data_IF_075878968348
#
_entry.id   IF_075878968348
#
_cell.length_a   1.000
_cell.length_b   1.000
_cell.length_c   1.000
_cell.angle_alpha   90.00
_cell.angle_beta   90.00
_cell.angle_gamma   90.00
#
_symmetry.space_group_name_H-M   'P 1'
#
loop_
_entity.id
_entity.type
_entity.pdbx_description
1 polymer ?
#
# COMPACT_ATOMS: atom_id res chain seq x y z
N UNK A 1 -31.50 37.13 62.65
CA UNK A 1 -31.74 35.61 61.68
C UNK A 1 -32.88 35.59 60.82
N UNK A 2 -33.08 35.48 59.70
CA UNK A 2 -31.79 34.41 58.80
C UNK A 2 -31.70 35.69 58.05
N UNK A 3 -30.58 34.50 57.55
CA UNK A 3 -29.39 34.47 56.38
C UNK A 3 -29.88 33.71 55.37
N UNK A 4 -30.04 34.36 54.15
CA UNK A 4 -30.90 33.16 53.03
C UNK A 4 -28.99 33.45 52.28
N UNK A 5 -28.37 31.81 52.47
CA UNK A 5 -27.39 31.64 51.95
C UNK A 5 -27.47 31.23 49.78
N UNK A 6 -27.19 31.84 49.33
CA UNK A 6 -27.40 31.53 48.58
C UNK A 6 -26.28 30.74 47.80
N UNK A 7 -26.92 29.45 47.82
CA UNK A 7 -26.01 28.12 47.51
C UNK A 7 -25.19 28.35 46.19
N UNK A 8 -23.95 28.22 46.22
CA UNK A 8 -22.87 28.23 45.09
C UNK A 8 -22.81 27.22 44.33
N UNK A 9 -23.88 26.69 43.19
CA UNK A 9 -24.14 25.57 42.67
C UNK A 9 -22.37 25.08 42.39
N UNK A 10 -22.56 23.73 42.76
CA UNK A 10 -21.02 23.12 41.90
C UNK A 10 -20.64 23.61 40.76
N UNK A 11 -19.36 24.07 40.33
CA UNK A 11 -19.20 24.29 38.94
C UNK A 11 -18.52 23.16 38.12
N UNK A 12 -19.69 23.33 36.77
CA UNK A 12 -20.33 21.96 36.19
C UNK A 12 -17.92 21.86 36.11
N UNK A 13 -17.59 20.66 36.25
CA UNK A 13 -16.61 20.20 36.25
C UNK A 13 -16.12 19.90 34.45
N UNK A 14 -15.84 20.63 33.97
CA UNK A 14 -15.27 21.08 32.60
C UNK A 14 -13.85 20.28 32.74
N UNK A 15 -13.99 18.80 32.33
CA UNK A 15 -12.08 18.41 31.85
C UNK A 15 -12.19 18.70 30.22
N UNK A 16 -11.41 19.64 30.12
CA UNK A 16 -10.83 20.24 28.80
C UNK A 16 -9.98 19.35 28.30
N UNK A 17 -10.05 18.68 27.37
CA UNK A 17 -8.87 17.21 26.97
C UNK A 17 -7.56 18.25 26.83
N UNK A 18 -7.14 18.71 26.98
CA UNK A 18 -5.65 19.40 27.70
C UNK A 18 -5.49 19.26 28.69
N UNK A 19 -6.26 18.80 29.94
CA UNK A 19 -5.79 18.56 31.31
C UNK A 19 -5.62 17.32 30.71
N UNK A 20 -5.87 16.25 29.81
CA UNK A 20 -5.12 15.03 29.86
C UNK A 20 -3.30 15.28 29.61
N UNK A 21 -2.95 14.49 30.06
CA UNK A 21 -1.46 13.92 29.66
C UNK A 21 -1.56 14.16 27.92
N UNK A 22 0.07 14.90 27.79
CA UNK A 22 0.37 14.31 26.04
C UNK A 22 0.56 13.41 25.81
N UNK A 23 0.81 12.36 26.50
CA UNK A 23 0.84 10.84 25.95
C UNK A 23 -0.80 10.18 25.33
N UNK A 24 -1.71 11.19 26.09
CA UNK A 24 -3.21 10.07 25.85
C UNK A 24 -3.91 11.43 24.92
N UNK A 25 -3.35 12.57 24.75
CA UNK A 25 -4.08 13.33 23.75
C UNK A 25 -3.77 12.74 22.53
N UNK A 26 -1.89 12.64 22.25
CA UNK A 26 -1.25 12.07 21.13
C UNK A 26 -1.69 10.85 20.54
N UNK A 27 -2.25 9.84 21.59
CA UNK A 27 -3.34 8.83 21.30
C UNK A 27 -4.52 8.78 20.47
N UNK A 28 -4.72 9.68 21.35
CA UNK A 28 -6.41 10.24 20.70
C UNK A 28 -5.89 10.85 19.35
N UNK A 29 -5.16 11.55 19.46
CA UNK A 29 -5.08 12.22 17.67
C UNK A 29 -4.60 11.01 16.60
N UNK A 30 -4.08 10.13 16.78
CA UNK A 30 -3.66 9.08 15.97
C UNK A 30 -4.69 8.04 15.75
N UNK A 31 -5.99 8.45 16.68
CA UNK A 31 -7.23 7.38 16.00
C UNK A 31 -7.73 8.66 15.27
N UNK A 32 -7.89 9.68 15.21
CA UNK A 32 -8.43 10.81 14.69
C UNK A 32 -7.93 10.65 12.91
N UNK A 33 -7.00 9.62 12.37
CA UNK A 33 -6.47 9.55 11.51
C UNK A 33 -6.68 7.87 10.79
N UNK A 34 -6.73 8.07 10.02
CA UNK A 34 -7.05 6.26 9.05
C UNK A 34 -6.05 5.34 9.78
N UNK A 35 -6.30 4.14 9.95
CA UNK A 35 -5.56 3.02 10.58
C UNK A 35 -4.39 2.81 9.77
N UNK A 36 -2.79 3.15 10.15
CA UNK A 36 -1.81 3.41 9.41
C UNK A 36 -1.74 1.32 8.75
N UNK A 37 -1.36 1.32 7.51
CA UNK A 37 -0.20 1.90 6.73
C UNK A 37 -1.27 3.07 5.73
N UNK A 38 -3.07 3.48 6.00
CA UNK A 38 -3.48 3.99 5.14
C UNK A 38 -3.26 5.37 5.13
N UNK A 39 -3.50 6.79 4.15
CA UNK A 39 -3.21 7.71 4.35
C UNK A 39 -4.16 8.52 4.65
N UNK A 40 -4.11 8.95 5.33
CA UNK A 40 -5.20 10.65 5.47
C UNK A 40 -4.53 11.58 4.33
N UNK A 41 -5.67 12.44 3.75
CA UNK A 41 -5.92 13.35 3.20
C UNK A 41 -4.73 14.43 3.63
N UNK A 42 -3.93 15.16 2.20
CA UNK A 42 -3.03 15.89 2.80
C UNK A 42 -3.67 17.41 3.47
N UNK A 43 -4.91 17.85 2.76
CA UNK A 43 -5.54 19.12 3.18
C UNK A 43 -7.07 18.70 3.46
N UNK A 44 -7.79 19.44 4.38
CA UNK A 44 -9.21 19.33 4.38
C UNK A 44 -9.68 18.78 5.97
N UNK A 45 -10.84 18.08 6.28
CA UNK A 45 -11.06 18.30 7.46
C UNK A 45 -10.76 16.85 8.24
N UNK A 46 -10.41 16.08 7.40
CA UNK A 46 -9.44 14.76 7.98
C UNK A 46 -8.54 14.04 7.97
N UNK A 47 -7.27 15.81 7.87
CA UNK A 47 -6.21 16.03 7.32
C UNK A 47 -5.56 16.07 9.00
N UNK A 48 -4.48 15.27 9.43
CA UNK A 48 -3.20 16.15 10.46
C UNK A 48 -3.14 17.22 10.49
N UNK A 49 -2.95 18.27 9.46
CA UNK A 49 -3.03 19.42 9.40
C UNK A 49 -3.93 20.42 10.12
N UNK A 50 -5.38 19.54 10.25
CA UNK A 50 -6.44 20.15 11.19
C UNK A 50 -6.07 20.72 12.92
N UNK A 51 -5.36 19.17 13.30
CA UNK A 51 -5.06 19.31 14.75
C UNK A 51 -3.86 20.79 14.86
N UNK A 52 -3.49 20.92 13.79
CA UNK A 52 -2.44 21.91 14.18
C UNK A 52 -3.07 23.93 14.16
N UNK A 53 -4.34 23.69 14.29
CA UNK A 53 -4.94 25.00 13.45
C UNK A 53 -6.39 25.41 14.72
N UNK A 54 -6.27 24.26 15.82
CA UNK A 54 -7.51 23.94 16.87
C UNK A 54 -7.11 25.12 17.35
N UNK A 55 -6.06 24.98 18.36
CA UNK A 55 -5.39 25.90 19.36
C UNK A 55 -3.24 25.80 20.01
N UNK A 56 -3.32 26.62 20.44
CA UNK A 56 -1.42 26.21 20.38
C UNK A 56 -1.26 25.27 20.90
N UNK A 57 -2.12 24.52 22.07
CA UNK A 57 -1.17 23.48 22.71
C UNK A 57 -1.68 21.96 21.56
N UNK A 58 -2.73 22.00 21.26
CA UNK A 58 -2.71 20.81 19.99
C UNK A 58 -1.98 20.90 19.02
N UNK A 59 -1.68 22.25 18.61
CA UNK A 59 -0.49 22.53 17.59
C UNK A 59 0.89 22.25 18.09
N UNK A 60 1.49 22.51 19.47
CA UNK A 60 2.55 21.83 19.58
C UNK A 60 2.51 20.40 19.89
N UNK A 61 1.58 19.59 20.41
CA UNK A 61 1.21 18.07 20.82
C UNK A 61 1.14 17.60 19.32
N UNK A 62 0.82 17.84 18.45
CA UNK A 62 0.17 17.36 16.86
C UNK A 62 2.16 17.67 16.19
N UNK A 63 2.40 18.48 16.18
CA UNK A 63 3.87 19.18 15.47
C UNK A 63 5.35 17.90 16.32
N UNK A 64 5.05 17.63 17.74
CA UNK A 64 5.69 16.84 18.21
C UNK A 64 5.09 15.45 18.48
N UNK A 65 4.09 14.76 17.60
CA UNK A 65 3.49 13.06 17.32
C UNK A 65 4.02 13.26 16.25
N UNK A 66 5.35 12.20 15.33
CA UNK A 66 5.68 11.41 14.44
C UNK A 66 4.50 10.74 13.24
N UNK A 67 4.00 10.09 14.57
CA UNK A 67 3.03 9.13 14.04
C UNK A 67 1.73 9.66 13.09
N UNK A 68 1.40 11.13 13.53
CA UNK A 68 1.10 11.71 12.70
C UNK A 68 1.05 11.98 11.27
N UNK A 69 2.22 11.58 11.26
CA UNK A 69 3.02 12.61 9.62
C UNK A 69 3.35 11.30 8.57
N UNK A 70 3.32 10.21 9.24
CA UNK A 70 4.36 9.02 8.37
C UNK A 70 3.62 7.98 7.45
N UNK A 71 2.16 8.89 7.18
CA UNK A 71 1.55 8.01 5.95
C UNK A 71 1.40 9.29 5.18
N UNK A 72 1.70 9.31 3.92
CA UNK A 72 1.94 10.08 3.17
C UNK A 72 0.80 9.80 1.63
N UNK A 73 -0.23 10.71 1.34
CA UNK A 73 -0.19 10.48 -0.08
C UNK A 73 0.16 11.50 -1.34
N UNK A 74 0.56 11.06 -2.96
CA UNK A 74 0.64 11.57 -3.02
C UNK A 74 0.33 11.33 -4.68
N UNK A 75 -1.14 12.36 -5.06
CA UNK A 75 -1.83 12.17 -5.87
C UNK A 75 -1.78 13.39 -7.19
N UNK A 76 -1.82 12.58 -8.31
CA UNK A 76 -1.87 13.78 -9.75
C UNK A 76 -3.57 13.73 -9.77
N UNK A 77 -4.11 15.10 -10.67
CA UNK A 77 -3.03 16.19 -11.00
C UNK A 77 -2.10 17.06 -10.31
N UNK A 78 -2.45 17.02 -8.97
CA UNK A 78 -1.90 18.22 -7.87
C UNK A 78 -0.73 17.62 -7.49
N UNK A 79 -0.03 17.08 -7.83
CA UNK A 79 1.56 16.05 -7.03
C UNK A 79 2.16 18.08 -6.84
N UNK A 80 2.57 18.71 -7.69
CA UNK A 80 3.37 20.26 -7.47
C UNK A 80 2.48 20.89 -6.47
N UNK A 81 1.07 21.02 -6.20
CA UNK A 81 0.63 21.73 -5.99
C UNK A 81 0.38 21.36 -4.34
N UNK A 82 1.18 20.22 -3.94
CA UNK A 82 1.08 19.43 -2.85
C UNK A 82 2.33 19.20 -2.26
N UNK A 83 3.38 19.54 -3.05
CA UNK A 83 4.40 19.08 -2.62
C UNK A 83 5.18 19.44 -1.61
N UNK A 84 5.27 21.11 -1.05
CA UNK A 84 5.37 21.37 -0.07
C UNK A 84 4.79 20.80 1.51
N UNK A 85 3.58 20.03 1.35
CA UNK A 85 3.12 19.46 2.16
C UNK A 85 4.15 18.25 2.60
N UNK A 86 3.92 17.73 1.05
CA UNK A 86 4.60 15.80 1.28
C UNK A 86 6.32 15.98 2.06
N UNK A 87 7.06 17.55 1.49
CA UNK A 87 7.95 17.71 1.93
C UNK A 87 7.86 18.12 3.80
N UNK A 88 6.79 18.48 3.71
CA UNK A 88 6.39 19.17 5.36
C UNK A 88 5.97 17.95 6.14
N UNK A 89 5.60 16.82 5.49
CA UNK A 89 4.79 15.59 6.57
C UNK A 89 6.58 15.09 6.59
N UNK A 90 7.45 14.69 5.74
CA UNK A 90 8.25 14.31 5.75
C UNK A 90 9.03 14.53 6.56
N UNK A 91 9.59 15.67 7.05
CA UNK A 91 10.70 16.78 8.06
C UNK A 91 9.74 16.05 9.28
N UNK A 92 8.07 16.04 9.45
CA UNK A 92 7.70 15.90 10.85
C UNK A 92 7.93 14.31 10.85
N UNK A 93 7.27 13.22 10.04
CA UNK A 93 7.63 12.38 10.32
C UNK A 93 8.75 11.97 11.36
N UNK A 94 9.81 12.25 11.35
CA UNK A 94 11.09 12.21 12.39
C UNK A 94 11.71 10.36 11.59
N UNK A 95 12.33 9.77 12.42
CA UNK A 95 12.81 8.39 11.83
C UNK A 95 11.67 7.26 11.79
N UNK A 96 10.60 8.07 11.80
CA UNK A 96 9.07 6.82 11.71
C UNK A 96 9.08 5.86 10.23
N UNK A 97 8.93 4.66 10.00
CA UNK A 97 8.24 3.82 9.39
C UNK A 97 7.53 4.62 8.15
N UNK A 98 7.97 5.09 6.83
CA UNK A 98 6.97 5.51 6.60
C UNK A 98 5.97 4.19 5.33
N UNK A 99 4.49 4.88 4.81
CA UNK A 99 3.83 4.63 4.11
C UNK A 99 3.71 5.64 3.05
N UNK A 100 3.86 5.16 1.85
CA UNK A 100 3.74 6.22 0.38
C UNK A 100 3.15 5.38 -0.58
N UNK A 101 1.77 6.93 -0.67
CA UNK A 101 0.65 5.93 -1.70
C UNK A 101 0.78 7.16 -2.63
N UNK A 102 1.36 6.45 -4.06
CA UNK A 102 1.72 7.41 -5.22
C UNK A 102 0.69 6.85 -6.16
N UNK A 103 -0.38 7.74 -6.68
CA UNK A 103 -1.29 7.63 -7.62
C UNK A 103 -0.87 8.44 -8.83
N UNK A 104 -0.52 8.12 -9.86
CA UNK A 104 -0.08 8.75 -11.37
C UNK A 104 -0.24 8.39 -12.42
N UNK A 105 -1.45 7.68 -12.55
CA UNK A 105 -2.11 7.03 -13.82
C UNK A 105 -2.29 7.67 -15.52
N UNK A 106 -1.86 8.99 -15.64
CA UNK A 106 -2.10 9.86 -16.77
C UNK A 106 -0.94 10.70 -16.57
N UNK A 107 0.23 10.85 -15.47
CA UNK A 107 1.36 11.37 -15.75
C UNK A 107 2.21 10.67 -14.90
N UNK A 108 3.76 10.93 -15.54
CA UNK A 108 5.11 10.36 -14.92
C UNK A 108 5.15 11.31 -13.93
N UNK A 109 5.67 10.88 -12.59
CA UNK A 109 5.83 11.41 -11.41
C UNK A 109 6.97 12.61 -11.68
N UNK A 110 6.68 14.01 -11.28
CA UNK A 110 7.45 15.34 -11.20
C UNK A 110 9.16 15.10 -10.58
N UNK A 111 9.72 15.42 -11.15
CA UNK A 111 11.48 15.01 -11.26
C UNK A 111 11.49 15.79 -9.25
N UNK A 112 10.84 16.74 -9.08
CA UNK A 112 10.84 17.42 -7.68
C UNK A 112 10.00 16.60 -6.76
N UNK A 113 9.13 15.88 -6.78
CA UNK A 113 8.40 14.66 -5.76
C UNK A 113 9.50 13.70 -5.84
N UNK A 114 9.67 13.45 -6.99
CA UNK A 114 11.17 12.04 -7.07
C UNK A 114 12.13 12.40 -6.04
N UNK A 115 13.08 13.71 -5.99
CA UNK A 115 14.09 14.24 -5.42
C UNK A 115 13.36 14.27 -4.18
N UNK A 116 12.40 14.70 -4.16
CA UNK A 116 11.94 14.96 -2.21
C UNK A 116 11.69 13.75 -1.42
N UNK A 117 11.05 12.29 -2.03
CA UNK A 117 11.00 11.32 -1.49
C UNK A 117 12.02 9.80 -1.64
N UNK A 118 13.28 10.34 -2.83
CA UNK A 118 14.35 9.11 -2.54
C UNK A 118 15.37 9.12 -1.41
N UNK A 119 15.47 10.51 -0.78
CA UNK A 119 16.21 10.30 0.48
C UNK A 119 15.98 9.43 1.64
N UNK A 120 14.55 9.32 1.64
CA UNK A 120 13.60 8.71 2.80
C UNK A 120 13.57 7.34 2.43
N UNK A 121 13.68 6.33 1.34
CA UNK A 121 13.72 5.44 0.85
C UNK A 121 14.24 4.33 1.95
N UNK A 122 15.24 4.09 2.76
CA UNK A 122 15.19 3.75 3.65
C UNK A 122 14.58 3.48 5.22
N UNK A 123 13.64 4.47 5.18
CA UNK A 123 12.56 4.29 5.96
C UNK A 123 10.86 3.66 5.39
N UNK A 124 11.17 3.41 4.76
CA UNK A 124 10.06 2.77 3.53
C UNK A 124 9.64 1.63 4.44
N UNK A 125 8.15 1.20 4.93
CA UNK A 125 7.65 0.04 5.47
C UNK A 125 6.73 -0.10 4.60
N UNK A 126 5.54 0.52 3.70
CA UNK A 126 4.39 0.43 2.85
C UNK A 126 4.85 1.18 1.37
N UNK A 127 4.76 0.80 0.68
CA UNK A 127 4.66 1.71 -0.59
C UNK A 127 3.38 0.82 -1.18
N UNK A 128 2.52 1.57 -2.24
CA UNK A 128 1.56 1.80 -2.82
C UNK A 128 1.86 2.36 -3.83
N UNK A 129 1.49 2.16 -5.53
CA UNK A 129 2.74 2.64 -6.42
C UNK A 129 1.63 2.52 -7.65
N UNK A 130 0.68 3.19 -8.21
CA UNK A 130 -0.74 3.30 -9.46
C UNK A 130 0.42 4.20 -10.32
N UNK A 131 0.91 3.83 -11.15
CA UNK A 131 1.49 4.46 -12.35
C UNK A 131 0.73 4.42 -13.88
N UNK A 132 0.99 5.30 -14.50
CA UNK A 132 0.76 5.01 -15.75
C UNK A 132 2.36 4.60 -17.09
N UNK A 133 3.40 5.12 -15.96
CA UNK A 133 4.95 4.68 -16.85
C UNK A 133 5.65 4.06 -15.99
N UNK A 134 6.36 3.26 -16.29
CA UNK A 134 7.35 2.33 -15.33
C UNK A 134 8.86 2.75 -15.38
N UNK A 135 8.92 4.15 -15.83
CA UNK A 135 10.29 4.82 -15.47
C UNK A 135 10.02 5.73 -14.60
N UNK A 136 9.06 6.13 -13.96
CA UNK A 136 8.79 6.47 -12.55
C UNK A 136 8.99 5.25 -11.65
N UNK A 137 9.12 4.05 -11.16
CA UNK A 137 9.63 2.65 -10.91
C UNK A 137 10.85 2.42 -11.14
N UNK A 138 11.33 2.98 -11.94
CA UNK A 138 12.83 2.48 -11.73
C UNK A 138 13.77 4.15 -11.11
N UNK A 139 13.21 5.66 -11.37
CA UNK A 139 13.91 6.51 -10.54
C UNK A 139 13.09 6.10 -8.88
N UNK A 140 12.53 5.23 -8.49
CA UNK A 140 12.42 4.64 -7.34
C UNK A 140 13.12 3.68 -6.39
N UNK A 141 14.26 3.02 -7.41
CA UNK A 141 14.87 1.92 -7.41
C UNK A 141 16.09 2.77 -5.93
N UNK A 142 16.36 1.44 -5.10
CA UNK A 142 17.43 1.44 -4.17
C UNK A 142 16.80 0.52 -2.95
N UNK A 143 17.93 0.67 -2.28
CA UNK A 143 17.61 -0.54 -0.93
C UNK A 143 16.74 0.14 0.09
N UNK A 144 15.45 -1.01 0.29
CA UNK A 144 14.54 -0.39 0.83
C UNK A 144 14.50 -1.66 1.98
N UNK A 145 15.17 -1.39 3.08
CA UNK A 145 15.09 -2.32 4.63
C UNK A 145 14.20 -2.37 5.28
N UNK A 146 12.79 -1.96 5.07
CA UNK A 146 12.18 -2.21 6.07
C UNK A 146 10.69 -2.15 4.99
N UNK A 147 11.13 -2.50 4.06
CA UNK A 147 10.03 -2.16 3.05
C UNK A 147 8.66 -3.50 3.38
N UNK A 148 7.54 -3.84 3.77
CA UNK A 148 6.83 -5.13 4.66
C UNK A 148 5.76 -5.20 3.40
N UNK A 149 4.89 -3.92 2.86
CA UNK A 149 3.64 -3.91 2.02
C UNK A 149 4.39 -3.34 0.86
N UNK A 150 4.14 -4.34 -0.28
CA UNK A 150 4.70 -3.19 -1.43
C UNK A 150 3.17 -3.72 -2.67
N UNK A 151 2.29 -2.68 -3.25
CA UNK A 151 1.44 -2.80 -4.32
C UNK A 151 1.81 -1.81 -5.28
N UNK A 152 2.25 -2.58 -6.55
CA UNK A 152 2.97 -1.67 -7.64
C UNK A 152 1.17 -2.52 -8.71
N UNK A 153 1.05 -1.66 -9.70
CA UNK A 153 0.36 -1.25 -10.12
C UNK A 153 0.55 -0.45 -11.90
N UNK A 154 0.67 -0.70 -12.46
CA UNK A 154 1.04 0.02 -13.84
C UNK A 154 -0.06 -0.13 -14.67
N UNK A 155 -0.79 0.73 -15.02
CA UNK A 155 -1.62 0.65 -16.33
C UNK A 155 -0.81 1.98 -17.53
N UNK A 156 -0.44 0.70 -18.71
CA UNK A 156 0.28 1.30 -20.01
C UNK A 156 -1.02 1.52 -20.70
N UNK A 157 -1.31 2.76 -21.07
CA UNK A 157 -2.59 2.46 -22.21
C UNK A 157 -1.70 2.89 -23.55
N UNK A 158 -0.56 3.29 -23.33
CA UNK A 158 -0.06 3.65 -24.59
C UNK A 158 0.73 2.29 -25.29
N UNK A 159 1.17 1.28 -24.82
CA UNK A 159 1.71 -0.05 -25.33
C UNK A 159 1.36 -1.40 -25.51
N UNK A 160 1.70 -1.74 -26.79
CA UNK A 160 1.79 -3.19 -26.70
C UNK A 160 2.74 -3.68 -26.59
N UNK A 161 4.12 -2.91 -25.88
CA UNK A 161 4.84 -2.99 -25.18
C UNK A 161 4.99 -3.99 -24.11
N UNK A 162 5.40 -5.20 -24.23
CA UNK A 162 6.16 -5.90 -23.07
C UNK A 162 7.22 -5.12 -22.18
N UNK A 163 6.97 -4.56 -21.02
CA UNK A 163 7.71 -4.03 -20.01
C UNK A 163 9.18 -4.99 -19.78
N UNK A 164 10.38 -4.75 -20.95
CA UNK A 164 11.44 -5.39 -20.87
C UNK A 164 12.37 -5.52 -19.35
N UNK A 165 12.12 -4.10 -19.02
CA UNK A 165 12.75 -3.85 -18.18
C UNK A 165 12.26 -2.97 -17.25
N UNK A 166 11.43 -3.86 -16.12
CA UNK A 166 11.19 -3.44 -14.64
C UNK A 166 11.98 -4.48 -13.49
N UNK A 167 13.29 -4.46 -14.03
CA UNK A 167 13.75 -5.17 -12.65
C UNK A 167 13.81 -3.77 -11.44
N UNK A 168 14.32 -3.74 -10.23
CA UNK A 168 15.07 -2.73 -9.43
C UNK A 168 14.04 -2.66 -7.96
N UNK A 169 12.28 -2.62 -8.18
CA UNK A 169 12.18 -1.97 -6.70
C UNK A 169 11.90 -3.37 -5.98
N UNK A 170 12.58 -4.29 -5.64
CA UNK A 170 12.51 -5.29 -4.66
C UNK A 170 14.41 -5.38 -4.39
N UNK A 171 15.03 -4.72 -4.99
CA UNK A 171 16.62 -4.51 -4.48
C UNK A 171 17.07 -4.19 -2.93
N UNK A 172 16.87 -5.24 -2.20
CA UNK A 172 16.60 -5.10 -1.01
C UNK A 172 15.98 -4.96 0.22
N UNK A 173 14.30 -5.44 -0.78
CA UNK A 173 13.53 -5.75 0.19
C UNK A 173 12.95 -6.78 0.31
N UNK A 174 13.94 -7.28 1.08
CA UNK A 174 13.90 -8.67 1.69
C UNK A 174 13.27 -9.18 2.85
N UNK A 175 12.18 -7.98 3.58
CA UNK A 175 11.20 -8.33 4.37
C UNK A 175 9.77 -8.26 4.51
N UNK A 176 9.38 -7.88 2.87
CA UNK A 176 8.28 -8.03 1.97
C UNK A 176 7.48 -8.75 2.27
N UNK A 177 6.56 -8.66 3.59
CA UNK A 177 5.37 -9.72 3.25
C UNK A 177 4.21 -10.16 2.33
N UNK A 178 3.81 -8.49 2.10
CA UNK A 178 3.02 -8.48 1.01
C UNK A 178 2.74 -7.69 0.01
N UNK A 179 2.89 -8.83 -1.43
CA UNK A 179 3.17 -7.90 -2.84
C UNK A 179 1.99 -7.91 -3.36
N UNK A 180 1.51 -6.54 -4.40
CA UNK A 180 0.53 -6.68 -5.66
C UNK A 180 1.42 -6.51 -6.52
N UNK A 181 0.95 -6.92 -7.87
CA UNK A 181 1.45 -6.50 -8.75
C UNK A 181 0.34 -6.58 -9.87
N UNK A 182 -0.17 -5.62 -10.68
CA UNK A 182 -1.04 -5.40 -12.11
C UNK A 182 -0.33 -6.10 -13.08
N UNK A 183 0.98 -6.65 -13.31
CA UNK A 183 1.11 -7.81 -14.47
C UNK A 183 2.67 -8.37 -13.58
N UNK A 184 2.96 -9.62 -14.26
CA UNK A 184 3.92 -9.81 -13.37
C UNK A 184 5.22 -9.59 -15.06
N UNK A 185 5.79 -8.35 -14.65
CA UNK A 185 6.48 -7.31 -15.45
C UNK A 185 8.25 -8.28 -15.59
N UNK A 186 8.61 -7.84 -16.61
CA UNK A 186 9.52 -9.46 -16.56
C UNK A 186 10.45 -9.25 -15.85
N UNK A 187 10.54 -9.62 -15.43
CA UNK A 187 12.01 -9.82 -14.19
C UNK A 187 13.43 -10.10 -14.95
N UNK A 188 14.14 -9.74 -15.25
CA UNK A 188 15.42 -10.00 -15.99
C UNK A 188 15.96 -10.96 -14.99
N UNK A 189 16.19 -10.49 -13.82
CA UNK A 189 16.71 -11.00 -12.47
C UNK A 189 16.48 -12.18 -11.50
N UNK A 190 16.73 -13.25 -11.05
CA UNK A 190 16.27 -13.96 -9.93
C UNK A 190 15.80 -12.74 -9.08
N UNK A 191 14.96 -13.19 -8.08
CA UNK A 191 14.88 -12.34 -7.09
C UNK A 191 13.83 -13.12 -6.11
N UNK A 192 15.06 -13.40 -4.80
CA UNK A 192 13.84 -14.13 -3.75
C UNK A 192 13.49 -13.24 -2.86
N UNK A 193 12.25 -13.17 -2.58
CA UNK A 193 11.60 -13.06 -1.73
C UNK A 193 11.48 -14.03 -0.39
N UNK A 194 12.00 -14.34 0.36
CA UNK A 194 12.41 -15.44 1.53
C UNK A 194 11.19 -15.40 2.84
N UNK A 195 10.41 -13.94 2.85
CA UNK A 195 9.43 -13.90 3.91
C UNK A 195 8.13 -13.65 3.14
N UNK A 196 8.02 -13.57 2.03
CA UNK A 196 6.68 -13.08 1.18
C UNK A 196 5.57 -13.85 1.50
N UNK A 197 4.81 -13.67 2.58
CA UNK A 197 3.71 -14.94 2.66
C UNK A 197 2.24 -14.51 2.01
N UNK A 198 2.33 -13.24 1.10
CA UNK A 198 1.05 -13.12 0.12
C UNK A 198 1.79 -12.28 -1.08
N UNK A 199 0.94 -13.07 -1.68
CA UNK A 199 1.31 -12.04 -3.75
C UNK A 199 0.08 -12.34 -3.81
N UNK A 200 -0.08 -10.77 -4.30
CA UNK A 200 -1.68 -10.57 -5.16
C UNK A 200 -1.03 -10.23 -6.74
N UNK A 201 -1.98 -11.21 -7.38
CA UNK A 201 -1.47 -10.47 -9.29
C UNK A 201 -3.03 -9.66 -9.76
N UNK A 202 -2.62 -9.03 -10.30
CA UNK A 202 -4.10 -8.15 -10.80
C UNK A 202 -3.90 -8.64 -12.21
N UNK A 203 -4.15 -9.56 -13.41
CA UNK A 203 -3.94 -9.53 -14.37
C UNK A 203 -5.06 -8.81 -14.88
N UNK A 204 -4.22 -7.53 -15.89
CA UNK A 204 -4.64 -6.42 -16.63
C UNK A 204 -4.80 -6.63 -18.24
N UNK A 205 -4.03 -7.65 -18.53
CA UNK A 205 -4.23 -7.70 -20.24
C UNK A 205 -4.43 -9.34 -20.80
N UNK A 206 -5.48 -9.64 -21.18
CA UNK A 206 -5.64 -11.16 -22.03
C UNK A 206 -4.19 -11.81 -23.01
N UNK A 207 -4.58 -13.23 -22.18
CA UNK A 207 -3.40 -13.94 -22.62
C UNK A 207 -2.03 -13.91 -22.82
N UNK A 208 -1.52 -12.97 -22.16
CA UNK A 208 0.23 -13.09 -21.36
C UNK A 208 0.21 -13.75 -20.31
N UNK A 209 1.30 -15.19 -20.55
CA UNK A 209 1.25 -16.05 -20.31
C UNK A 209 2.06 -15.48 -19.40
N UNK A 210 1.72 -16.22 -17.54
CA UNK A 210 2.73 -15.72 -16.59
C UNK A 210 4.26 -15.73 -17.26
N UNK A 211 4.82 -14.58 -17.44
CA UNK A 211 6.01 -15.21 -18.07
C UNK A 211 6.65 -15.76 -17.18
N UNK A 212 7.92 -16.99 -17.30
CA UNK A 212 8.76 -17.28 -16.49
C UNK A 212 9.54 -16.71 -15.13
N UNK A 213 8.98 -16.10 -14.57
CA UNK A 213 8.96 -15.42 -13.10
C UNK A 213 11.03 -16.29 -12.80
N UNK A 214 11.28 -15.68 -12.71
CA UNK A 214 12.62 -15.46 -11.93
C UNK A 214 12.59 -15.06 -10.37
N UNK A 215 11.59 -15.41 -9.73
CA UNK A 215 11.39 -14.93 -8.78
C UNK A 215 10.95 -16.17 -7.97
N UNK A 216 11.92 -16.42 -6.27
CA UNK A 216 11.43 -17.77 -5.42
C UNK A 216 10.93 -17.03 -4.27
N UNK A 217 10.05 -17.81 -4.43
CA UNK A 217 8.72 -17.13 -3.23
C UNK A 217 8.90 -18.27 -2.36
N UNK A 218 10.06 -18.61 -1.21
CA UNK A 218 9.83 -20.44 -0.82
C UNK A 218 8.93 -20.16 0.60
N UNK A 219 8.49 -18.85 0.83
CA UNK A 219 7.67 -18.91 2.13
C UNK A 219 6.21 -18.50 1.83
N UNK A 220 6.12 -18.63 0.67
CA UNK A 220 4.27 -17.84 -0.01
C UNK A 220 3.37 -18.98 0.59
N UNK A 221 2.11 -18.48 1.36
CA UNK A 221 1.24 -19.01 2.13
C UNK A 221 -0.21 -18.66 1.01
N UNK A 222 -0.52 -17.90 0.92
CA UNK A 222 -1.24 -16.79 0.27
C UNK A 222 -1.10 -16.46 -1.27
N UNK A 223 -1.59 -17.07 -2.62
CA UNK A 223 -1.49 -16.68 -3.69
C UNK A 223 -3.06 -15.93 -4.14
N UNK A 224 -3.26 -14.29 -4.42
CA UNK A 224 -4.21 -13.74 -5.20
C UNK A 224 -4.22 -13.88 -6.42
N UNK A 225 -5.20 -14.08 -7.43
CA UNK A 225 -5.08 -13.98 -9.09
C UNK A 225 -6.97 -12.93 -9.18
N UNK A 226 -6.51 -11.82 -9.38
CA UNK A 226 -7.44 -10.75 -9.85
C UNK A 226 -7.94 -10.55 -11.38
N UNK A 227 -9.01 -10.99 -12.23
CA UNK A 227 -9.22 -10.48 -13.33
C UNK A 227 -9.64 -9.52 -13.81
N UNK A 228 -8.58 -8.24 -14.68
CA UNK A 228 -9.57 -7.13 -14.62
C UNK A 228 -10.88 -6.71 -15.98
N UNK A 229 -10.78 -8.03 -16.61
CA UNK A 229 -11.83 -8.06 -17.34
C UNK A 229 -12.29 -9.06 -17.61
N UNK A 230 -14.21 -8.96 -18.30
CA UNK A 230 -15.20 -10.14 -17.99
C UNK A 230 -14.56 -10.62 -19.53
N UNK A 231 -14.79 -12.53 -19.40
CA UNK A 231 -14.70 -13.26 -19.77
C UNK A 231 -14.49 -14.40 -19.39
N UNK A 232 -14.55 -15.74 -19.69
CA UNK A 232 -14.45 -16.82 -18.90
C UNK A 232 -13.38 -17.52 -19.17
N UNK A 233 -12.79 -17.40 -20.52
CA UNK A 233 -11.65 -17.51 -21.13
C UNK A 233 -10.37 -17.08 -20.53
N UNK A 234 -10.11 -16.13 -19.64
CA UNK A 234 -8.85 -15.73 -18.83
C UNK A 234 -8.79 -15.61 -17.75
N UNK A 235 -9.45 -17.04 -16.37
CA UNK A 235 -9.03 -17.08 -15.30
C UNK A 235 -8.03 -17.95 -15.76
N UNK A 236 -6.35 -17.29 -15.52
CA UNK A 236 -5.47 -17.65 -15.89
C UNK A 236 -5.15 -19.29 -16.29
N UNK A 237 -5.11 -19.55 -17.54
CA UNK A 237 -4.70 -21.08 -17.97
C UNK A 237 -4.19 -21.68 -16.69
N UNK A 238 -4.41 -22.78 -16.09
CA UNK A 238 -4.34 -23.56 -14.97
C UNK A 238 -2.84 -23.91 -15.17
N UNK A 239 -2.32 -24.68 -16.76
CA UNK A 239 -1.01 -24.03 -16.98
C UNK A 239 0.44 -23.38 -17.12
N UNK A 240 -0.56 -22.00 -16.97
CA UNK A 240 0.39 -20.65 -16.31
C UNK A 240 0.83 -20.87 -15.61
N UNK A 241 -0.28 -20.96 -14.29
CA UNK A 241 -0.53 -21.02 -12.87
C UNK A 241 0.21 -21.96 -12.65
N UNK A 242 0.33 -23.37 -13.10
CA UNK A 242 1.28 -24.17 -12.35
C UNK A 242 2.77 -23.79 -12.87
N UNK A 243 3.13 -23.74 -14.32
CA UNK A 243 4.59 -23.51 -14.28
C UNK A 243 4.74 -22.54 -13.51
N UNK A 244 4.14 -21.15 -13.33
CA UNK A 244 4.26 -20.37 -12.22
C UNK A 244 4.83 -20.85 -10.59
N UNK A 245 3.88 -21.51 -9.92
CA UNK A 245 4.39 -22.29 -8.94
C UNK A 245 5.57 -22.87 -8.77
N UNK A 246 5.52 -23.72 -9.86
CA UNK A 246 6.91 -24.71 -10.17
C UNK A 246 8.06 -24.13 -9.97
N UNK A 247 8.29 -22.95 -11.22
CA UNK A 247 9.08 -21.78 -11.08
C UNK A 247 9.77 -20.85 -9.89
N UNK A 248 8.31 -20.83 -9.06
CA UNK A 248 8.15 -19.92 -8.34
C UNK A 248 8.91 -20.34 -6.57
N UNK A 249 8.90 -21.51 -7.16
CA UNK A 249 9.21 -22.46 -5.41
C UNK A 249 8.20 -22.51 -5.09
N UNK A 250 7.31 -22.41 -4.81
CA UNK A 250 6.09 -22.00 -3.96
C UNK A 250 5.57 -23.20 -2.74
N UNK A 251 6.30 -24.19 -2.42
CA UNK A 251 6.40 -24.79 -1.57
C UNK A 251 5.59 -24.83 -0.34
N UNK A 252 4.95 -24.04 -0.14
CA UNK A 252 4.18 -23.66 1.16
C UNK A 252 2.79 -23.02 0.89
N UNK A 253 2.43 -22.99 0.11
CA UNK A 253 1.25 -22.99 -0.38
C UNK A 253 0.12 -23.34 0.02
N UNK A 254 -0.70 -22.53 0.81
CA UNK A 254 -1.62 -22.96 1.59
C UNK A 254 -2.98 -22.58 0.89
N UNK A 255 -3.14 -21.25 0.79
CA UNK A 255 -4.30 -21.00 -0.03
C UNK A 255 -4.34 -20.29 -1.37
N UNK A 256 -4.83 -20.82 -2.43
CA UNK A 256 -5.31 -19.49 -3.96
C UNK A 256 -6.89 -19.02 -3.58
N UNK A 257 -6.86 -17.47 -3.93
CA UNK A 257 -7.65 -16.75 -4.08
C UNK A 257 -7.84 -16.29 -5.94
N UNK A 258 -9.18 -17.16 -6.27
CA UNK A 258 -9.02 -16.49 -7.51
C UNK A 258 -10.55 -15.35 -7.36
N UNK A 259 -10.45 -14.22 -7.74
CA UNK A 259 -11.40 -13.07 -7.98
C UNK A 259 -11.35 -12.92 -9.58
N UNK A 260 -12.44 -12.90 -9.99
CA UNK A 260 -13.02 -12.74 -11.07
C UNK A 260 -14.84 -12.65 -11.72
N UNK A 261 -15.10 -12.63 -12.98
CA UNK A 261 -16.99 -12.60 -13.21
C UNK A 261 -17.26 -13.69 -12.75
N UNK A 262 -18.22 -13.76 -12.48
CA UNK A 262 -19.60 -14.94 -12.11
C UNK A 262 -19.11 -16.41 -12.87
N UNK A 263 -19.27 -15.71 -13.87
CA UNK A 263 -19.01 -17.32 -14.69
C UNK A 263 -17.32 -18.21 -14.50
N UNK A 264 -16.54 -17.39 -13.47
CA UNK A 264 -15.18 -17.86 -13.04
C UNK A 264 -15.52 -19.07 -12.07
N UNK A 265 -16.79 -19.18 -11.29
CA UNK A 265 -17.21 -19.92 -10.19
C UNK A 265 -17.36 -21.43 -10.70
N UNK A 266 -17.83 -21.88 -12.12
CA UNK A 266 -17.39 -22.65 -12.90
C UNK A 266 -16.37 -23.75 -12.89
N UNK A 267 -15.22 -22.85 -12.71
CA UNK A 267 -14.04 -23.40 -12.64
C UNK A 267 -13.39 -23.73 -11.59
N UNK A 268 -14.09 -24.00 -10.56
CA UNK A 268 -14.00 -23.84 -9.16
C UNK A 268 -13.39 -25.48 -8.61
N UNK A 269 -14.08 -26.37 -9.13
CA UNK A 269 -13.90 -28.00 -9.28
C UNK A 269 -12.40 -28.33 -9.98
N UNK A 270 -12.30 -27.53 -10.90
CA UNK A 270 -11.44 -27.77 -12.12
C UNK A 270 -10.18 -27.08 -11.43
N UNK A 271 -9.90 -26.27 -10.39
CA UNK A 271 -9.12 -25.53 -9.88
C UNK A 271 -8.58 -26.82 -8.47
N UNK A 272 -10.00 -26.60 -8.01
CA UNK A 272 -9.67 -27.69 -6.58
C UNK A 272 -9.41 -29.12 -7.29
N UNK A 273 -9.21 -29.92 -8.16
CA UNK A 273 -8.86 -31.03 -8.78
C UNK A 273 -7.53 -30.78 -9.25
N UNK A 274 -7.05 -29.61 -9.72
CA UNK A 274 -5.66 -29.58 -10.18
C UNK A 274 -4.65 -29.07 -8.63
N UNK A 275 -5.08 -28.42 -8.01
CA UNK A 275 -4.51 -28.70 -6.73
C UNK A 275 -4.96 -28.95 -5.28
N UNK A 276 -4.83 -30.32 -5.20
CA UNK A 276 -5.53 -30.93 -4.13
C UNK A 276 -5.24 -30.66 -2.77
N UNK A 277 -3.75 -30.20 -2.44
CA UNK A 277 -2.90 -29.40 -1.54
C UNK A 277 -3.62 -28.12 -0.89
N UNK A 278 -4.50 -27.55 -2.04
CA UNK A 278 -4.69 -25.96 -1.55
C UNK A 278 -5.70 -25.36 -1.46
N UNK A 279 -6.21 -24.81 -0.68
CA UNK A 279 -7.48 -24.29 -0.47
C UNK A 279 -7.94 -23.29 -1.45
N UNK A 280 -8.33 -23.68 -2.27
CA UNK A 280 -9.10 -22.99 -3.84
C UNK A 280 -10.45 -22.04 -3.33
N UNK A 281 -10.05 -21.05 -3.12
CA UNK A 281 -11.38 -19.79 -2.88
C UNK A 281 -11.76 -18.33 -4.14
N UNK A 282 -13.14 -19.53 -4.75
CA UNK A 282 -13.60 -17.92 -5.65
C UNK A 282 -14.35 -16.94 -5.47
N UNK A 283 -13.57 -15.49 -5.54
CA UNK A 283 -14.23 -14.33 -5.04
C UNK A 283 -15.17 -13.43 -5.81
N UNK A 284 -16.64 -13.00 -5.82
CA UNK A 284 -16.95 -12.64 -6.72
C UNK A 284 -16.64 -10.77 -6.53
N UNK A 285 -16.16 -10.58 -7.76
CA UNK A 285 -15.70 -8.89 -7.71
C UNK A 285 -17.49 -8.17 -7.37
N UNK A 286 -16.97 -7.07 -6.27
CA UNK A 286 -18.22 -6.18 -6.09
C UNK A 286 -17.98 -5.09 -7.37
#
# INVERSE_FOLDING_TARGET
>A
MPVSTTSLLPLEKYYPVLTLPTEITSAIFTHFLPLYPSCPPLTGLESPNLLTHICHDWREIALRTPRLWRAIPIFDPRVEQHLEWVCLWLQRSQPMPLSLHIWSPYRPLPNSAITAIIPHRHRYASLVLYFAQASAVAALDGPMPLLEHLDLSITDKSSGVVFNEAPLLLRGAYLVEELALSSLLNMRDSTTLPRLESLKIRVTILGAPLGSPSLILPALRHLAVEAARIGPEIVGDIGSLTNFMENARCSRLAQLSITGPPSAQSLEDTYRTAFPSVSVTFNRRR
#
